data_IF_206223674064
#
_entry.id   IF_206223674064
#
_cell.length_a   1.000
_cell.length_b   1.000
_cell.length_c   1.000
_cell.angle_alpha   90.00
_cell.angle_beta   90.00
_cell.angle_gamma   90.00
#
_symmetry.space_group_name_H-M   'P 1'
#
loop_
_entity.id
_entity.type
_entity.pdbx_description
1 polymer ?
#
# COMPACT_ATOMS: atom_id res chain seq x y z
N UNK A 1 60.30 -2.03 -0.20
CA UNK A 1 58.74 -2.53 0.69
C UNK A 1 57.56 -2.49 -0.66
N UNK A 2 57.37 -4.02 -0.91
CA UNK A 2 55.81 -3.84 -1.42
C UNK A 2 55.70 -5.70 -2.05
N UNK A 3 55.16 -6.09 -0.69
CA UNK A 3 54.61 -7.36 -1.06
C UNK A 3 53.60 -7.32 -2.20
N UNK A 4 53.75 -8.52 -3.23
CA UNK A 4 52.57 -8.78 -4.49
C UNK A 4 51.51 -9.07 -3.57
N UNK A 5 50.02 -8.77 -4.12
CA UNK A 5 49.23 -9.26 -3.63
C UNK A 5 48.98 -10.49 -4.07
N UNK A 6 48.51 -11.28 -2.92
CA UNK A 6 48.58 -13.19 -3.22
C UNK A 6 46.80 -13.14 -3.71
N UNK A 7 46.71 -13.29 -4.84
CA UNK A 7 45.44 -13.48 -6.02
C UNK A 7 45.00 -14.96 -5.53
N UNK A 8 44.32 -14.75 -4.45
CA UNK A 8 43.71 -16.47 -3.91
C UNK A 8 42.18 -16.52 -4.98
N UNK A 9 42.57 -17.24 -6.08
CA UNK A 9 42.11 -17.81 -6.64
C UNK A 9 40.62 -18.15 -5.91
N UNK A 10 40.24 -18.09 -6.28
CA UNK A 10 37.87 -18.63 -5.69
C UNK A 10 37.69 -19.26 -6.06
N UNK A 11 37.82 -20.43 -4.54
CA UNK A 11 37.71 -22.06 -4.34
C UNK A 11 36.42 -22.16 -5.26
N UNK A 12 35.98 -23.48 -6.59
CA UNK A 12 34.54 -23.05 -7.15
C UNK A 12 33.71 -23.64 -6.26
N UNK A 13 33.92 -24.45 -4.91
CA UNK A 13 33.52 -24.44 -4.00
C UNK A 13 32.65 -22.82 -3.06
N UNK A 14 33.43 -22.20 -3.23
CA UNK A 14 32.66 -20.38 -2.12
C UNK A 14 32.24 -20.11 -3.87
N UNK A 15 32.24 -20.10 -4.70
CA UNK A 15 31.61 -19.45 -6.04
C UNK A 15 29.88 -20.47 -5.71
N UNK A 16 30.07 -22.17 -5.56
CA UNK A 16 29.04 -22.52 -5.50
C UNK A 16 28.31 -22.54 -4.73
N UNK A 17 28.68 -21.81 -3.38
CA UNK A 17 28.39 -21.36 -1.98
C UNK A 17 27.46 -20.60 -2.06
N UNK A 18 27.90 -19.15 -3.06
CA UNK A 18 27.66 -17.78 -3.32
C UNK A 18 26.41 -17.83 -3.99
N UNK A 19 26.66 -18.92 -5.14
CA UNK A 19 25.19 -18.76 -5.86
C UNK A 19 24.18 -20.06 -5.51
N UNK A 20 24.45 -20.87 -4.29
CA UNK A 20 22.74 -21.52 -3.25
C UNK A 20 22.68 -20.15 -2.77
N UNK A 21 23.39 -19.37 -2.02
CA UNK A 21 22.54 -18.21 -1.11
C UNK A 21 22.03 -17.60 -1.71
N UNK A 22 22.06 -16.80 -3.06
CA UNK A 22 21.51 -16.05 -3.72
C UNK A 22 20.21 -16.67 -4.30
N UNK A 23 20.22 -18.37 -5.16
CA UNK A 23 19.25 -18.67 -5.04
C UNK A 23 17.83 -18.74 -4.22
N UNK A 24 18.96 -18.84 -2.66
CA UNK A 24 17.51 -19.20 -1.67
C UNK A 24 17.07 -17.65 -1.51
N UNK A 25 17.84 -16.69 -0.91
CA UNK A 25 17.19 -14.94 -1.33
C UNK A 25 16.16 -15.01 -2.45
N UNK A 26 16.18 -14.98 -3.35
CA UNK A 26 15.41 -15.21 -4.75
C UNK A 26 14.02 -16.14 -4.77
N UNK A 27 14.41 -16.73 -3.74
CA UNK A 27 12.60 -17.54 -3.19
C UNK A 27 12.38 -17.51 -2.25
N UNK A 28 12.66 -16.45 -1.45
CA UNK A 28 12.11 -15.91 -0.09
C UNK A 28 10.61 -15.48 -0.56
N UNK A 29 9.78 -15.98 -1.02
CA UNK A 29 8.20 -14.87 -0.67
C UNK A 29 8.40 -13.74 -0.15
N UNK A 30 8.22 -12.69 -0.46
CA UNK A 30 8.10 -11.45 -0.07
C UNK A 30 6.41 -11.64 1.11
N UNK A 31 6.99 -12.05 2.25
CA UNK A 31 6.02 -11.76 3.27
C UNK A 31 5.38 -10.33 2.90
N UNK A 32 4.45 -9.80 2.38
CA UNK A 32 3.26 -9.54 2.30
C UNK A 32 2.38 -9.34 3.42
N UNK A 33 1.88 -9.19 4.49
CA UNK A 33 1.41 -9.60 5.62
C UNK A 33 0.02 -9.50 4.65
N UNK A 34 -0.64 -11.00 4.41
CA UNK A 34 -2.18 -11.41 3.27
C UNK A 34 -3.24 -10.60 4.90
N UNK A 35 -2.91 -9.58 5.27
CA UNK A 35 -4.11 -9.07 5.74
C UNK A 35 -5.50 -9.54 4.59
N UNK A 36 -6.55 -10.27 5.30
CA UNK A 36 -7.81 -9.98 4.39
C UNK A 36 -8.22 -9.08 3.47
N UNK A 37 -8.15 -9.77 2.39
CA UNK A 37 -7.15 -8.71 1.13
C UNK A 37 -8.64 -7.57 0.91
N UNK A 38 -9.37 -7.01 1.39
CA UNK A 38 -9.83 -5.38 0.92
C UNK A 38 -9.45 -5.32 -0.36
N UNK A 39 -10.88 -5.21 -1.06
CA UNK A 39 -10.20 -4.84 -2.36
C UNK A 39 -10.57 -4.03 -3.06
N UNK A 40 -8.95 -3.35 -3.02
CA UNK A 40 -9.54 -1.92 -3.40
C UNK A 40 -10.10 -0.93 -4.56
N UNK A 41 -11.30 -1.09 -4.59
CA UNK A 41 -11.81 -0.38 -5.80
C UNK A 41 -12.55 0.71 -5.24
N UNK A 42 -12.67 2.05 -5.80
CA UNK A 42 -13.20 3.09 -5.73
C UNK A 42 -15.00 2.95 -5.67
N UNK A 43 -15.16 2.26 -6.25
CA UNK A 43 -16.30 1.70 -6.73
C UNK A 43 -17.23 0.98 -5.21
N UNK A 44 -16.11 0.27 -4.20
CA UNK A 44 -17.19 0.31 -3.24
C UNK A 44 -17.74 1.46 -2.25
N UNK A 45 -16.80 2.99 -2.61
CA UNK A 45 -17.37 3.77 -1.87
C UNK A 45 -18.85 4.60 -2.98
N UNK A 46 -19.15 4.30 -3.55
CA UNK A 46 -20.47 4.90 -4.32
C UNK A 46 -21.36 5.19 -3.68
N UNK A 47 -21.78 4.51 -2.10
CA UNK A 47 -22.92 4.90 -1.35
C UNK A 47 -21.89 5.90 -0.34
N UNK A 48 -21.28 6.75 -0.99
CA UNK A 48 -20.53 7.78 -0.35
C UNK A 48 -20.83 9.19 -0.93
N UNK A 49 -20.81 8.69 -2.40
CA UNK A 49 -21.34 9.47 -3.78
C UNK A 49 -22.10 10.46 -3.35
N UNK A 50 -23.42 10.46 -3.16
CA UNK A 50 -24.21 11.76 -2.58
C UNK A 50 -23.55 13.19 -1.34
N UNK A 51 -23.13 12.11 -0.53
CA UNK A 51 -22.58 13.07 0.63
C UNK A 51 -20.95 13.35 0.34
N UNK A 52 -20.11 13.15 -0.57
CA UNK A 52 -19.13 13.98 -1.08
C UNK A 52 -19.64 14.96 -1.94
N UNK A 53 -20.75 14.78 -3.17
CA UNK A 53 -20.67 16.06 -3.76
C UNK A 53 -21.89 17.10 -3.87
N UNK A 54 -22.96 16.21 -2.76
CA UNK A 54 -24.28 17.51 -2.32
C UNK A 54 -23.99 18.25 -0.67
N UNK A 55 -23.16 17.43 -0.14
CA UNK A 55 -22.66 18.11 1.57
C UNK A 55 -23.80 17.58 2.61
N UNK A 56 -24.75 16.19 1.64
CA UNK A 56 -25.81 15.51 2.79
C UNK A 56 -24.86 14.83 3.17
N UNK A 57 -25.06 14.58 4.76
CA UNK A 57 -24.76 13.57 5.80
C UNK A 57 -24.40 12.16 4.87
N UNK A 58 -23.62 11.21 5.57
CA UNK A 58 -23.23 10.32 4.99
C UNK A 58 -24.29 9.15 5.19
N UNK A 59 -24.74 7.94 4.80
CA UNK A 59 -25.20 6.74 5.00
C UNK A 59 -24.54 5.83 5.76
N UNK A 60 -25.04 5.10 6.68
CA UNK A 60 -24.57 4.36 7.56
C UNK A 60 -23.53 3.16 6.41
N UNK A 61 -23.83 2.93 5.42
CA UNK A 61 -23.18 2.16 4.48
C UNK A 61 -22.09 2.65 3.71
N UNK A 62 -22.06 3.60 3.57
CA UNK A 62 -21.26 4.85 3.70
C UNK A 62 -20.27 4.37 4.08
N UNK A 63 -20.35 4.82 5.62
CA UNK A 63 -19.37 4.81 6.85
C UNK A 63 -18.39 3.57 6.90
N UNK A 64 -19.72 1.98 7.04
CA UNK A 64 -18.86 0.78 6.64
C UNK A 64 -17.77 0.93 5.72
N UNK A 65 -18.40 0.84 4.35
CA UNK A 65 -17.40 1.16 3.26
C UNK A 65 -16.33 1.69 3.29
N UNK A 66 -16.80 2.85 3.77
CA UNK A 66 -15.15 3.68 4.06
C UNK A 66 -14.31 3.03 5.29
N UNK A 67 -14.85 2.62 6.28
CA UNK A 67 -13.85 2.17 7.32
C UNK A 67 -12.98 0.80 6.56
N UNK A 68 -14.19 -0.11 6.29
CA UNK A 68 -13.15 -1.39 5.46
C UNK A 68 -12.24 -0.90 4.15
N UNK A 69 -12.08 0.18 3.67
CA UNK A 69 -11.41 0.96 2.61
C UNK A 69 -10.19 0.95 2.90
N UNK A 70 -9.96 1.84 4.19
CA UNK A 70 -9.39 2.41 5.38
C UNK A 70 -7.59 1.98 4.69
N UNK A 71 -7.10 0.93 4.31
CA UNK A 71 -6.29 0.58 3.61
C UNK A 71 -5.86 1.42 2.40
N UNK A 72 -6.54 1.28 1.43
CA UNK A 72 -6.56 1.57 0.12
C UNK A 72 -6.57 3.13 -0.02
N UNK A 73 -6.84 3.89 1.12
CA UNK A 73 -7.29 5.50 0.88
C UNK A 73 -5.84 6.26 0.60
N UNK A 74 -4.60 5.60 0.79
CA UNK A 74 -3.39 6.28 0.49
C UNK A 74 -3.22 5.98 -1.34
N UNK A 75 -3.23 4.68 -1.61
CA UNK A 75 -3.84 4.47 -2.59
C UNK A 75 -4.54 5.03 -4.17
N UNK A 76 -5.47 5.45 -3.04
CA UNK A 76 -6.73 6.54 -4.27
C UNK A 76 -6.08 8.21 -3.94
N UNK A 77 -5.55 8.53 -2.68
CA UNK A 77 -4.71 9.88 -2.55
C UNK A 77 -3.57 9.80 -3.55
N UNK A 78 -2.68 9.03 -3.99
CA UNK A 78 -1.94 9.24 -4.45
C UNK A 78 -1.88 8.75 -6.16
N UNK A 79 -3.29 8.17 -6.63
CA UNK A 79 -3.76 8.14 -7.75
C UNK A 79 -4.46 9.90 -8.42
N UNK A 80 -3.92 10.42 -9.44
CA UNK A 80 -4.71 11.58 -9.89
C UNK A 80 -5.51 11.69 -10.25
N UNK A 81 -6.70 10.89 -10.90
CA UNK A 81 -7.10 10.41 -10.87
C UNK A 81 -8.70 10.57 -10.11
N UNK A 82 -8.17 10.12 -9.29
CA UNK A 82 -9.05 9.80 -7.56
C UNK A 82 -8.88 10.95 -7.00
N UNK A 83 -7.39 11.88 -6.53
CA UNK A 83 -6.98 12.43 -5.36
C UNK A 83 -8.08 13.77 -5.50
N UNK A 84 -8.50 14.40 -6.26
CA UNK A 84 -9.59 15.58 -6.40
C UNK A 84 -10.88 15.20 -5.42
N UNK A 85 -11.26 13.71 -5.96
CA UNK A 85 -12.19 13.48 -5.15
C UNK A 85 -12.22 13.04 -3.56
N UNK A 86 -11.00 11.99 -2.93
CA UNK A 86 -10.77 11.84 -1.75
C UNK A 86 -10.11 13.23 -1.21
N UNK A 87 -9.88 14.27 -1.58
CA UNK A 87 -9.01 15.39 -0.60
C UNK A 87 -9.80 16.30 -0.98
N UNK A 88 -11.25 16.33 -1.51
CA UNK A 88 -12.04 17.48 -1.65
C UNK A 88 -12.52 17.67 0.20
N UNK A 89 -12.74 19.10 0.57
CA UNK A 89 -13.47 19.42 1.96
C UNK A 89 -14.23 18.54 2.38
N UNK A 90 -15.50 18.04 0.98
CA UNK A 90 -16.58 17.25 1.75
C UNK A 90 -15.97 15.67 1.81
N UNK A 91 -15.22 15.17 1.20
CA UNK A 91 -14.45 13.82 1.77
C UNK A 91 -14.26 13.88 2.76
N UNK A 92 -13.45 14.73 2.91
CA UNK A 92 -12.54 15.37 4.63
C UNK A 92 -13.47 15.15 6.07
N UNK A 93 -14.56 16.10 5.24
CA UNK A 93 -15.90 15.99 6.47
C UNK A 93 -16.65 14.62 6.79
N UNK A 94 -16.88 13.83 5.41
CA UNK A 94 -17.48 12.48 5.90
C UNK A 94 -16.16 11.42 6.12
N UNK A 95 -15.17 11.39 5.75
CA UNK A 95 -14.27 10.72 6.50
C UNK A 95 -13.88 11.02 8.11
N UNK A 96 -14.52 12.41 9.12
CA UNK A 96 -14.27 12.70 10.36
C UNK A 96 -15.55 12.04 10.67
N UNK A 97 -16.61 12.67 9.90
CA UNK A 97 -18.24 12.11 10.35
C UNK A 97 -18.33 10.51 10.36
N UNK A 98 -17.76 9.89 9.82
CA UNK A 98 -17.61 8.46 9.74
C UNK A 98 -16.42 7.78 10.77
N UNK A 99 -15.37 8.76 11.64
CA UNK A 99 -14.63 8.58 12.32
C UNK A 99 -13.07 7.78 11.86
N UNK A 100 -13.50 7.86 10.47
CA UNK A 100 -12.46 7.42 9.93
C UNK A 100 -10.91 8.55 9.64
N UNK A 101 -9.70 8.69 10.44
CA UNK A 101 -8.57 9.40 9.90
C UNK A 101 -8.26 9.73 9.10
N UNK A 102 -7.44 10.63 8.40
CA UNK A 102 -7.04 10.69 7.55
C UNK A 102 -5.38 10.17 7.16
N UNK A 103 -4.97 9.62 6.25
CA UNK A 103 -3.83 8.65 6.74
C UNK A 103 -2.50 9.18 6.19
N UNK A 104 -2.16 9.22 6.69
CA UNK A 104 -0.30 9.92 6.32
C UNK A 104 0.28 8.72 5.27
N UNK A 105 0.66 9.32 3.74
CA UNK A 105 1.13 8.55 2.87
C UNK A 105 2.40 9.71 2.45
#
# INVERSE_FOLDING_TARGET
MTKPPSIRSPSPRLLAAALVATALVLLAPDRAPVAEAVTCSPTELSSCASAITSSAPPSALCCSKLREQRPCLCGYIKNPNLRQYVTSPNAKRVARTCGVPSPTC
#
